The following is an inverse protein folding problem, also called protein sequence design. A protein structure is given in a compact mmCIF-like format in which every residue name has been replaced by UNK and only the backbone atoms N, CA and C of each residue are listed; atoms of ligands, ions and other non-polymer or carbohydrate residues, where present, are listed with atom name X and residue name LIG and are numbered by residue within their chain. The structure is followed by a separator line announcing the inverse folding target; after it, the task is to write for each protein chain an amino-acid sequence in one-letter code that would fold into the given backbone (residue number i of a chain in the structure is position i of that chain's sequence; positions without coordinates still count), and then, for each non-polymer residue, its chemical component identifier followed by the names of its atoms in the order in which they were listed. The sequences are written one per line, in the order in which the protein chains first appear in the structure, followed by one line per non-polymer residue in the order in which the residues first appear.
data_IF_714835816499
#
_entry.id   IF_714835816499
#
_cell.length_a   1.000
_cell.length_b   1.000
_cell.length_c   1.000
_cell.angle_alpha   90.00
_cell.angle_beta   90.00
_cell.angle_gamma   90.00
#
_symmetry.space_group_name_H-M   'P 1'
#
loop_
_entity.id
_entity.type
_entity.pdbx_description
1 polymer ?
#
# COMPACT_ATOMS: atom_id res chain seq x y z
N UNK A 1 1.22 20.77 7.27
CA UNK A 1 0.75 22.13 6.65
C UNK A 1 0.03 22.36 8.06
N UNK A 2 -0.78 23.31 8.25
CA UNK A 2 -0.64 23.68 9.60
C UNK A 2 -2.53 22.94 8.86
N UNK A 3 -3.07 22.45 8.34
CA UNK A 3 -4.17 21.66 7.73
C UNK A 3 -3.57 19.82 8.37
N UNK A 4 -2.33 19.10 8.45
CA UNK A 4 -1.75 18.53 8.76
C UNK A 4 -2.50 18.20 10.25
N UNK A 5 -3.53 16.90 10.65
CA UNK A 5 -3.77 16.11 11.59
C UNK A 5 -2.20 15.41 12.19
N UNK A 6 -1.49 14.80 11.76
CA UNK A 6 -0.17 14.40 11.95
C UNK A 6 1.15 14.81 11.28
N UNK A 7 1.91 15.85 12.40
CA UNK A 7 3.02 16.54 11.23
C UNK A 7 4.39 16.23 11.96
N UNK A 8 4.71 15.88 10.91
CA UNK A 8 6.35 15.28 11.19
C UNK A 8 7.21 16.21 10.89
N UNK A 9 8.06 16.81 12.02
CA UNK A 9 9.12 17.63 11.41
C UNK A 9 10.42 17.41 10.69
N UNK A 10 10.20 17.59 9.39
CA UNK A 10 11.07 16.91 8.84
C UNK A 10 11.02 17.68 7.18
N UNK A 11 12.37 17.59 6.65
CA UNK A 11 12.23 18.44 5.26
C UNK A 11 12.17 17.33 4.58
N UNK A 12 12.53 15.77 4.40
CA UNK A 12 12.15 15.27 3.35
C UNK A 12 10.48 14.50 2.85
N UNK A 13 9.86 15.49 4.33
CA UNK A 13 8.21 15.00 4.14
C UNK A 13 7.58 16.13 3.54
N UNK A 14 6.72 15.77 3.00
CA UNK A 14 5.85 17.50 2.19
C UNK A 14 5.07 17.54 3.14
N UNK A 15 4.17 18.81 2.70
CA UNK A 15 3.41 19.61 3.05
C UNK A 15 2.42 18.81 3.84
N UNK A 16 1.94 17.94 2.40
CA UNK A 16 0.81 17.03 2.44
C UNK A 16 1.32 15.68 1.81
N UNK A 17 1.73 15.07 2.83
CA UNK A 17 2.39 13.77 2.12
C UNK A 17 1.84 12.61 2.53
N UNK A 18 0.49 12.36 3.10
CA UNK A 18 0.01 10.89 2.93
C UNK A 18 -1.66 11.34 3.54
N UNK A 19 -2.43 11.03 3.18
CA UNK A 19 -3.82 10.98 3.66
C UNK A 19 -4.58 9.99 3.77
N UNK A 20 -5.11 9.54 4.79
CA UNK A 20 -5.95 8.65 5.72
C UNK A 20 -7.39 8.82 5.25
N UNK A 21 -7.87 8.23 4.58
CA UNK A 21 -9.48 8.60 4.66
C UNK A 21 -10.66 7.56 5.10
N UNK A 22 -11.45 7.39 5.80
CA UNK A 22 -12.22 6.45 6.13
C UNK A 22 -13.36 6.51 5.30
N UNK A 23 -14.00 5.20 4.62
CA UNK A 23 -15.79 5.33 3.62
C UNK A 23 -16.58 5.13 4.65
N UNK A 24 -17.67 5.31 4.17
CA UNK A 24 -18.91 5.42 4.94
C UNK A 24 -19.12 3.64 5.17
N UNK A 25 -18.66 2.94 4.43
CA UNK A 25 -18.58 1.42 4.58
C UNK A 25 -17.35 0.97 5.67
N UNK A 26 -16.71 1.61 6.16
CA UNK A 26 -15.72 0.95 7.30
C UNK A 26 -14.55 0.82 6.90
N UNK A 27 -14.55 0.75 5.67
CA UNK A 27 -13.25 1.09 4.91
C UNK A 27 -11.90 2.09 5.01
N UNK A 28 -10.80 1.68 5.59
CA UNK A 28 -10.22 2.84 5.47
C UNK A 28 -8.89 2.76 4.55
N UNK A 29 -8.90 3.66 3.65
CA UNK A 29 -7.16 3.78 2.78
C UNK A 29 -6.39 5.11 3.38
N UNK A 30 -4.99 4.65 3.00
CA UNK A 30 -3.48 5.76 2.79
C UNK A 30 -3.64 5.77 1.32
N UNK A 31 -4.11 7.13 0.94
CA UNK A 31 -3.21 7.82 -0.01
C UNK A 31 -2.21 9.04 -0.07
N UNK A 32 -0.81 7.94 -0.91
CA UNK A 32 0.36 8.42 -1.05
C UNK A 32 0.41 10.25 -1.55
N UNK A 33 0.55 11.01 -1.07
CA UNK A 33 1.02 12.42 -1.99
C UNK A 33 2.06 13.37 -2.03
N UNK A 34 3.06 12.53 -1.47
CA UNK A 34 4.27 13.17 -0.96
C UNK A 34 4.95 12.70 -2.27
N UNK A 35 6.34 13.38 -2.68
CA UNK A 35 7.47 12.88 -3.78
C UNK A 35 8.16 11.52 -3.08
N UNK A 36 7.73 11.50 -2.09
CA UNK A 36 8.43 10.38 -1.82
C UNK A 36 7.25 9.08 -1.02
N UNK A 37 7.20 8.44 -1.82
CA UNK A 37 6.08 6.83 -1.33
C UNK A 37 5.73 6.62 -0.35
N UNK A 38 4.69 6.34 0.58
CA UNK A 38 5.00 5.68 1.95
C UNK A 38 4.59 4.45 1.57
N UNK A 39 4.92 3.75 2.84
CA UNK A 39 5.19 2.17 2.57
C UNK A 39 4.00 1.75 3.54
N UNK A 40 3.35 0.81 3.36
CA UNK A 40 2.80 -0.16 4.09
C UNK A 40 3.13 -1.61 4.18
N UNK A 41 3.45 -1.89 5.38
CA UNK A 41 3.99 -3.02 5.88
C UNK A 41 5.30 -3.41 4.67
N UNK A 42 5.64 -4.04 4.09
CA UNK A 42 6.83 -4.03 2.71
C UNK A 42 6.56 -3.59 1.59
N UNK A 43 5.33 -2.79 1.42
CA UNK A 43 5.28 -2.82 -0.15
C UNK A 43 4.93 -1.50 0.02
N UNK A 44 5.71 -0.46 -0.91
CA UNK A 44 4.72 0.89 -1.10
C UNK A 44 4.09 1.18 -2.01
N UNK A 45 3.21 2.23 -1.33
CA UNK A 45 1.99 2.78 -1.94
C UNK A 45 2.27 3.82 -2.98
N UNK A 46 2.45 3.87 -4.34
CA UNK A 46 3.06 4.91 -5.17
C UNK A 46 1.92 6.32 -5.27
N UNK A 47 2.75 7.28 -5.76
CA UNK A 47 2.81 8.86 -4.92
C UNK A 47 0.90 8.79 -6.05
N UNK A 48 0.04 9.29 -5.90
CA UNK A 48 -1.10 10.03 -6.54
C UNK A 48 -2.42 8.49 -6.53
N UNK A 49 -1.70 7.14 -5.45
CA UNK A 49 -2.80 5.84 -5.50
C UNK A 49 -2.78 5.89 -4.23
N UNK A 50 -3.59 4.65 -3.64
CA UNK A 50 -4.65 4.69 -2.45
C UNK A 50 -4.45 2.85 -2.27
N UNK A 51 -4.42 2.61 -0.71
CA UNK A 51 -4.36 1.37 -0.33
C UNK A 51 -4.84 1.29 0.65
N UNK A 52 -6.05 0.20 0.89
CA UNK A 52 -6.92 -0.34 1.82
C UNK A 52 -5.69 -0.67 3.01
N UNK A 53 -6.20 0.09 4.29
CA UNK A 53 -5.68 -0.44 5.57
C UNK A 53 -6.21 -1.59 6.46
N UNK A 54 -5.83 -2.48 6.77
CA UNK A 54 -6.09 -3.22 7.87
C UNK A 54 -5.55 -3.03 9.74
N UNK A 55 -6.36 -3.42 10.40
CA UNK A 55 -5.73 -3.35 11.88
C UNK A 55 -4.43 -4.19 11.95
N UNK A 56 -3.82 -3.56 12.33
CA UNK A 56 -2.18 -3.83 12.54
C UNK A 56 -1.14 -3.95 11.47
N UNK A 57 -1.73 -3.42 10.31
CA UNK A 57 -1.10 -2.35 9.26
C UNK A 57 0.27 -1.27 10.11
N UNK A 58 1.47 -1.82 9.45
CA UNK A 58 2.52 -0.51 9.52
C UNK A 58 2.60 0.43 8.32
N UNK A 59 2.40 1.60 8.62
CA UNK A 59 2.59 2.28 7.93
C UNK A 59 3.81 3.29 8.27
N UNK A 60 4.91 3.17 6.89
CA UNK A 60 6.24 4.17 7.30
C UNK A 60 6.44 5.27 6.20
N UNK A 61 6.66 6.09 6.64
CA UNK A 61 7.05 7.59 5.75
C UNK A 61 8.70 8.03 6.61
N UNK A 62 8.90 7.98 5.31
CA UNK A 62 10.44 8.71 4.92
C UNK A 62 10.77 9.74 5.55
N UNK A 63 11.28 9.75 6.86
CA UNK A 63 11.34 11.55 7.39
C UNK A 63 12.75 11.42 7.32
N UNK A 64 14.01 11.32 6.51
CA UNK A 64 15.12 11.67 6.21
C UNK A 64 15.45 10.40 5.21
N UNK A 65 17.16 10.25 4.19
CA UNK A 65 17.43 9.58 3.78
C UNK A 65 17.36 8.17 4.28
N UNK A 66 17.79 8.08 5.37
CA UNK A 66 17.75 6.76 5.76
C UNK A 66 16.57 6.38 6.82
N UNK A 67 16.19 7.54 6.74
CA UNK A 67 15.35 7.02 8.34
C UNK A 67 13.37 7.12 8.05
N UNK A 68 12.63 6.12 8.41
CA UNK A 68 11.62 5.97 8.55
C UNK A 68 10.78 6.04 9.47
N UNK A 69 9.61 6.70 9.51
CA UNK A 69 9.06 6.73 10.71
C UNK A 69 7.75 5.72 10.15
N UNK A 70 7.91 4.53 12.07
CA UNK A 70 6.53 3.79 11.77
C UNK A 70 5.70 4.02 12.22
N UNK A 71 4.29 4.20 11.91
CA UNK A 71 2.79 4.57 12.65
C UNK A 71 1.92 3.26 12.12
N UNK A 72 1.62 2.65 13.49
CA UNK A 72 0.18 1.59 13.63
C UNK A 72 -0.96 2.48 13.46
N UNK A 73 -1.58 1.29 12.63
CA UNK A 73 -2.86 1.69 12.21
C UNK A 73 -3.59 0.62 13.12
N UNK A 74 -4.31 0.57 13.75
CA UNK A 74 -5.45 -0.06 14.69
C UNK A 74 -6.94 0.94 14.57
N UNK A 75 -7.44 -0.18 14.05
CA UNK A 75 -9.14 -0.13 13.60
C UNK A 75 -9.87 -0.56 14.93
N UNK A 76 -10.84 0.06 15.34
CA UNK A 76 -11.47 -0.36 16.71
C UNK A 76 -12.71 -1.71 15.77
N UNK A 77 -12.03 -2.82 16.23
CA UNK A 77 -13.41 -3.97 15.60
C UNK A 77 -14.43 -4.31 16.75
N UNK A 78 -15.42 -2.98 16.88
CA UNK A 78 -16.43 -3.10 17.51
C UNK A 78 -17.81 -2.97 16.21
N UNK A 79 -17.64 -3.53 15.19
CA UNK A 79 -18.80 -4.21 14.10
C UNK A 79 -18.05 -5.12 13.62
N UNK A 80 -19.42 -5.88 14.08
CA UNK A 80 -19.68 -7.27 13.69
C UNK A 80 -19.62 -7.73 12.61
N UNK A 81 -18.84 -8.29 11.63
CA UNK A 81 -18.33 -8.59 10.30
C UNK A 81 -19.74 -10.04 10.07
N UNK A 82 -20.66 -9.66 9.29
CA UNK A 82 -21.39 -10.85 8.97
C UNK A 82 -20.98 -11.20 7.70
N UNK A 83 -19.94 -11.72 7.81
CA UNK A 83 -20.14 -12.37 6.21
C UNK A 83 -19.41 -12.09 5.33
N UNK A 84 -18.44 -11.85 5.05
CA UNK A 84 -17.06 -11.69 3.87
C UNK A 84 -15.92 -12.81 4.18
N UNK A 85 -16.20 -13.64 3.08
CA UNK A 85 -14.85 -14.32 2.87
C UNK A 85 -13.94 -13.67 2.68
N UNK A 86 -12.82 -13.58 3.91
CA UNK A 86 -11.80 -13.53 3.13
C UNK A 86 -11.14 -14.01 1.75
N UNK A 87 -10.89 -12.77 1.00
CA UNK A 87 -9.88 -13.71 -0.41
C UNK A 87 -8.78 -13.81 -0.22
N UNK A 88 -8.14 -15.07 0.41
CA UNK A 88 -6.78 -15.62 0.41
C UNK A 88 -6.10 -14.66 -0.70
N UNK A 89 -4.58 -14.28 0.01
CA UNK A 89 -3.87 -13.72 -0.58
C UNK A 89 -3.29 -14.30 -1.92
N UNK A 90 -3.71 -13.34 -3.06
CA UNK A 90 -3.19 -13.99 -4.33
C UNK A 90 -1.98 -14.17 -4.65
N UNK A 91 -1.62 -15.52 -4.00
CA UNK A 91 0.15 -15.20 -4.48
C UNK A 91 0.48 -15.36 -5.88
N UNK A 92 0.84 -14.33 -6.44
CA UNK A 92 1.67 -14.17 -7.87
C UNK A 92 2.26 -15.26 -8.37
N UNK A 93 1.56 -16.07 -8.91
CA UNK A 93 2.63 -17.29 -9.89
C UNK A 93 3.35 -17.05 -10.76
N UNK A 94 4.82 -16.90 -10.12
CA UNK A 94 5.72 -16.88 -10.76
C UNK A 94 5.88 -18.35 -11.53
N UNK A 95 5.32 -18.27 -12.64
CA UNK A 95 5.39 -19.65 -13.84
C UNK A 95 6.97 -19.18 -14.67
N UNK A 96 8.10 -19.97 -14.27
CA UNK A 96 9.29 -19.99 -15.04
C UNK A 96 9.54 -20.19 -16.84
N UNK A 97 10.64 -20.43 -16.79
CA UNK A 97 11.17 -19.59 -18.12
C UNK A 97 10.65 -20.51 -19.65
N UNK A 98 10.26 -20.18 -20.46
CA UNK A 98 10.52 -20.20 -21.89
C UNK A 98 11.80 -21.39 -22.56
N UNK A 99 11.01 -22.75 -22.56
CA UNK A 99 11.97 -23.08 -23.69
C UNK A 99 11.53 -23.51 -24.97
N UNK A 100 11.82 -23.50 -26.21
CA UNK A 100 11.64 -23.49 -27.59
C UNK A 100 12.13 -24.58 -27.90
N UNK A 101 11.43 -25.44 -29.02
CA UNK A 101 11.33 -26.68 -29.78
C UNK A 101 11.15 -25.98 -31.44
N UNK A 102 12.35 -26.95 -31.98
CA UNK A 102 12.20 -26.39 -33.33
C UNK A 102 10.77 -27.34 -34.23
N UNK A 103 10.45 -27.17 -34.98
CA UNK A 103 10.13 -28.52 -36.32
C UNK A 103 9.48 -27.82 -37.93
N UNK A 104 10.16 -28.50 -38.49
CA UNK A 104 10.46 -28.32 -39.74
C UNK A 104 9.26 -28.68 -40.75
N UNK A 105 9.27 -28.14 -42.18
CA UNK A 105 8.42 -28.23 -43.24
C UNK A 105 6.71 -28.74 -43.19
N UNK A 106 6.61 -28.44 -44.35
CA UNK A 106 6.69 -28.31 -45.95
C UNK A 106 5.65 -27.31 -46.21
N UNK A 107 6.04 -27.13 -48.10
CA UNK A 107 5.28 -26.91 -48.83
C UNK A 107 3.63 -27.47 -49.05
N UNK A 108 2.60 -26.37 -49.65
CA UNK A 108 2.39 -27.00 -51.00
C UNK A 108 1.28 -25.67 -51.53
#
# INVERSE_FOLDING_TARGET
DPNSDIRLKSNHVSRTHAEVHAEPGGSVYVTSLGAVPVRVNDEEVPTGTSRELFTGDKIFVGIEEARMREILFEGEDDTVVLGREACPPQQSARAGPASPKHGWASED
#
